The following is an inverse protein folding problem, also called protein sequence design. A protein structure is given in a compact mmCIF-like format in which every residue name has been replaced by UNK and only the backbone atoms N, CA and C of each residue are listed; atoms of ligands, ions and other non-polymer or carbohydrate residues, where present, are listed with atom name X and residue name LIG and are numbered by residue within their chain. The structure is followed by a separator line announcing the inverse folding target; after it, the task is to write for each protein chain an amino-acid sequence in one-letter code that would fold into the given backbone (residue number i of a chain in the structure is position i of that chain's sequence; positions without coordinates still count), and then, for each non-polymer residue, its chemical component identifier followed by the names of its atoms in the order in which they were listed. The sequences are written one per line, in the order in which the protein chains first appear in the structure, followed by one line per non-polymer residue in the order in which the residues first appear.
data_IF_363692154484
#
_entry.id   IF_363692154484
#
_cell.length_a   1.000
_cell.length_b   1.000
_cell.length_c   1.000
_cell.angle_alpha   90.00
_cell.angle_beta   90.00
_cell.angle_gamma   90.00
#
_symmetry.space_group_name_H-M   'P 1'
#
loop_
_entity.id
_entity.type
_entity.pdbx_description
1 polymer ?
#
# COMPACT_ATOMS: atom_id res chain seq x y z
N UNK A 1 -11.26 24.41 22.79
CA UNK A 1 -11.89 24.05 21.24
C UNK A 1 -12.35 22.45 21.04
N UNK A 2 -13.65 21.86 22.10
CA UNK A 2 -13.96 20.44 21.42
C UNK A 2 -13.81 19.93 20.17
N UNK A 3 -13.29 18.74 20.13
CA UNK A 3 -13.88 17.86 19.36
C UNK A 3 -14.97 17.46 18.83
N UNK A 4 -15.25 17.17 17.40
CA UNK A 4 -16.97 16.90 17.71
C UNK A 4 -16.67 15.44 17.50
N UNK A 5 -17.32 14.51 17.08
CA UNK A 5 -17.68 13.04 17.63
C UNK A 5 -17.93 12.10 16.34
N UNK A 6 -17.17 11.26 16.33
CA UNK A 6 -17.11 10.03 15.11
C UNK A 6 -18.72 10.43 14.76
N UNK A 7 -18.90 10.35 13.18
CA UNK A 7 -20.35 9.81 12.34
C UNK A 7 -19.63 8.94 11.54
N UNK A 8 -21.28 7.99 12.14
CA UNK A 8 -21.19 6.41 10.99
C UNK A 8 -21.94 6.86 9.82
N UNK A 9 -21.42 6.32 8.70
CA UNK A 9 -22.23 5.48 7.23
C UNK A 9 -23.33 6.34 6.97
N UNK A 10 -22.87 6.92 6.19
CA UNK A 10 -24.20 7.66 5.44
C UNK A 10 -23.94 7.29 3.73
N UNK A 11 -24.14 5.91 3.25
CA UNK A 11 -24.61 5.72 2.35
C UNK A 11 -25.26 3.91 2.28
N UNK A 12 -25.43 3.65 2.93
CA UNK A 12 -26.65 2.34 2.73
C UNK A 12 -27.77 2.87 2.15
N UNK A 13 -28.12 3.18 0.74
CA UNK A 13 -29.53 3.72 0.67
C UNK A 13 -29.29 3.74 -1.19
N UNK A 14 -28.99 2.92 -2.12
CA UNK A 14 -29.44 2.96 -3.40
C UNK A 14 -28.40 1.25 -3.97
N UNK A 15 -30.17 0.19 -3.60
CA UNK A 15 -29.91 -0.45 -4.49
C UNK A 15 -30.27 -0.45 -6.16
N UNK A 16 -29.15 -0.76 -6.77
CA UNK A 16 -28.98 -0.92 -7.93
C UNK A 16 -28.64 -2.38 -8.10
N UNK A 17 -29.24 -2.64 -9.07
CA UNK A 17 -29.30 -4.77 -9.30
C UNK A 17 -28.19 -4.48 -10.27
N UNK A 18 -27.45 -6.09 -10.23
CA UNK A 18 -26.34 -6.08 -10.91
C UNK A 18 -27.27 -6.68 -12.87
N UNK A 19 -26.45 -5.54 -13.79
CA UNK A 19 -26.73 -5.44 -15.12
C UNK A 19 -25.93 -5.96 -15.63
N UNK A 20 -25.83 -7.57 -15.77
CA UNK A 20 -25.23 -8.61 -17.01
C UNK A 20 -25.75 -8.45 -18.62
N UNK A 21 -24.96 -7.67 -19.08
CA UNK A 21 -25.38 -7.69 -20.72
C UNK A 21 -25.69 -9.41 -21.47
N UNK A 22 -25.51 -10.49 -20.61
CA UNK A 22 -26.14 -11.81 -21.22
C UNK A 22 -27.52 -12.45 -20.13
N UNK A 23 -28.36 -12.11 -21.42
CA UNK A 23 -29.91 -12.00 -20.56
C UNK A 23 -30.00 -13.88 -20.03
N UNK A 24 -30.34 -13.78 -19.04
CA UNK A 24 -31.46 -14.82 -18.42
C UNK A 24 -31.39 -14.79 -17.13
N UNK A 25 -32.84 -14.30 -16.82
CA UNK A 25 -32.82 -14.06 -15.12
C UNK A 25 -33.32 -15.31 -14.08
N UNK A 26 -33.11 -14.64 -12.89
CA UNK A 26 -33.82 -15.28 -11.83
C UNK A 26 -33.86 -14.83 -10.93
N UNK A 27 -34.73 -15.50 -10.00
CA UNK A 27 -35.20 -14.18 -8.42
C UNK A 27 -34.45 -14.83 -7.07
N UNK A 28 -34.45 -13.97 -6.07
CA UNK A 28 -34.15 -13.96 -4.72
C UNK A 28 -34.45 -14.56 -3.83
N UNK A 29 -34.06 -15.71 -2.98
CA UNK A 29 -33.95 -16.09 -1.77
C UNK A 29 -33.39 -15.87 -0.69
N UNK A 30 -33.88 -14.91 0.51
CA UNK A 30 -33.76 -14.35 1.55
C UNK A 30 -33.22 -15.15 3.29
N UNK A 31 -32.25 -14.98 3.73
CA UNK A 31 -31.93 -15.33 4.75
C UNK A 31 -31.19 -14.54 5.71
N UNK A 32 -31.50 -14.07 6.79
CA UNK A 32 -30.71 -12.91 7.71
C UNK A 32 -29.83 -13.61 8.20
N UNK A 33 -28.84 -12.49 8.86
CA UNK A 33 -27.70 -12.77 9.62
C UNK A 33 -28.17 -13.28 11.18
N UNK A 34 -27.34 -14.30 11.71
CA UNK A 34 -27.31 -14.55 13.38
C UNK A 34 -26.37 -13.22 13.90
N UNK A 35 -26.53 -12.49 14.64
CA UNK A 35 -25.67 -11.66 15.40
C UNK A 35 -24.79 -13.03 16.79
N UNK A 36 -23.35 -13.04 16.57
CA UNK A 36 -22.42 -13.57 17.64
C UNK A 36 -21.47 -12.44 17.76
N UNK A 37 -21.61 -11.76 19.14
CA UNK A 37 -20.57 -11.24 19.91
C UNK A 37 -18.75 -11.70 20.09
N UNK A 38 -18.64 -10.95 19.07
CA UNK A 38 -17.44 -10.95 19.43
C UNK A 38 -16.46 -10.41 20.39
N UNK A 39 -16.18 -11.01 21.62
CA UNK A 39 -16.18 -10.29 22.40
C UNK A 39 -14.16 -10.58 22.31
N UNK A 40 -13.88 -9.31 22.41
CA UNK A 40 -12.58 -9.02 22.42
C UNK A 40 -11.56 -9.43 22.88
N UNK A 41 -11.24 -10.47 22.40
CA UNK A 41 -9.67 -11.13 23.83
C UNK A 41 -8.15 -10.17 23.29
N UNK A 42 -8.45 -9.37 23.97
CA UNK A 42 -6.90 -8.61 24.29
C UNK A 42 -6.23 -9.99 24.42
N UNK A 43 -5.32 -10.38 23.13
CA UNK A 43 -4.67 -11.15 23.18
C UNK A 43 -3.05 -10.88 24.40
N UNK A 44 -2.25 -11.51 25.14
CA UNK A 44 -0.99 -11.32 25.89
C UNK A 44 0.08 -11.79 24.95
N UNK A 45 1.13 -10.97 24.00
CA UNK A 45 1.84 -11.20 23.81
C UNK A 45 2.57 -9.53 23.68
N UNK A 46 4.19 -9.42 24.05
CA UNK A 46 4.75 -8.42 23.62
C UNK A 46 4.60 -7.95 22.80
N UNK A 47 5.33 -6.88 21.63
CA UNK A 47 4.43 -6.00 20.51
C UNK A 47 5.73 -6.41 20.17
N UNK A 48 5.69 -7.38 18.93
CA UNK A 48 6.40 -7.91 17.79
C UNK A 48 6.95 -7.03 17.15
N UNK A 49 8.12 -6.35 17.12
CA UNK A 49 8.71 -5.49 16.40
C UNK A 49 9.72 -5.69 15.55
N UNK A 50 9.64 -5.00 13.98
CA UNK A 50 10.78 -5.70 13.03
C UNK A 50 11.87 -4.24 13.07
N UNK A 51 12.96 -3.85 12.48
CA UNK A 51 13.51 -3.00 12.34
C UNK A 51 13.35 -1.74 12.74
N UNK A 52 14.26 -0.56 13.53
CA UNK A 52 14.19 0.55 13.58
C UNK A 52 13.40 1.55 12.67
N UNK A 53 12.86 2.41 12.85
CA UNK A 53 12.92 3.47 12.19
C UNK A 53 14.08 4.58 12.66
N UNK A 54 15.36 4.03 12.21
CA UNK A 54 16.38 4.86 12.43
C UNK A 54 16.79 6.30 12.28
N UNK A 55 15.82 6.67 11.24
CA UNK A 55 15.81 8.49 10.74
C UNK A 55 14.79 8.97 11.45
N UNK A 56 14.16 9.01 12.44
CA UNK A 56 12.57 9.67 12.45
C UNK A 56 13.79 11.03 13.46
N UNK A 57 14.90 11.49 14.56
CA UNK A 57 15.26 11.92 15.40
C UNK A 57 16.18 12.95 13.65
N UNK A 58 16.17 12.37 12.86
CA UNK A 58 17.32 13.49 11.68
C UNK A 58 15.56 14.33 10.79
N UNK A 59 14.64 13.77 11.34
CA UNK A 59 13.57 14.77 11.05
C UNK A 59 12.99 14.15 9.83
N UNK A 60 12.88 13.51 9.69
CA UNK A 60 12.40 12.50 8.58
C UNK A 60 11.32 11.24 8.95
N UNK A 61 10.18 11.38 7.96
CA UNK A 61 9.01 10.45 8.09
C UNK A 61 8.97 8.83 7.48
N UNK A 62 8.74 8.18 7.72
CA UNK A 62 8.64 6.85 7.15
C UNK A 62 7.48 6.36 6.52
N UNK A 63 7.15 6.10 5.16
CA UNK A 63 6.46 6.24 4.23
C UNK A 63 5.90 4.94 3.97
N UNK A 64 6.82 4.65 2.64
CA UNK A 64 7.00 3.10 1.78
C UNK A 64 7.38 1.98 2.27
N UNK A 65 7.19 0.70 2.42
CA UNK A 65 7.87 -0.07 2.84
C UNK A 65 8.07 -1.15 1.82
N UNK A 66 8.96 -1.82 1.59
CA UNK A 66 9.30 -2.98 0.06
C UNK A 66 9.86 -4.12 0.64
N UNK A 67 10.22 -4.99 0.58
CA UNK A 67 11.04 -6.40 0.66
C UNK A 67 11.60 -6.91 -0.15
N UNK A 68 13.17 -7.27 -0.31
CA UNK A 68 13.69 -8.00 -0.67
C UNK A 68 14.10 -9.62 -0.21
N UNK A 69 13.25 -10.49 -0.74
CA UNK A 69 13.81 -11.73 -0.08
C UNK A 69 14.82 -12.45 -0.29
N UNK A 70 15.08 -12.21 -0.99
CA UNK A 70 16.56 -12.83 -1.66
C UNK A 70 17.38 -12.56 -1.18
N UNK A 71 17.72 -11.32 -0.49
CA UNK A 71 18.73 -10.59 0.30
C UNK A 71 18.55 -10.21 1.71
N UNK A 72 17.37 -10.58 2.60
CA UNK A 72 16.41 -10.32 3.65
C UNK A 72 16.24 -9.45 4.22
N UNK A 73 16.51 -8.30 2.79
CA UNK A 73 16.34 -6.98 3.29
C UNK A 73 14.72 -6.48 3.46
N UNK A 74 14.58 -5.22 4.31
CA UNK A 74 13.30 -4.23 4.04
C UNK A 74 13.89 -2.92 4.08
N UNK A 75 13.04 -2.47 2.86
CA UNK A 75 13.30 -0.84 2.52
C UNK A 75 12.20 -0.47 2.60
N UNK A 76 12.79 0.27 3.26
CA UNK A 76 11.76 2.12 4.18
C UNK A 76 12.21 3.41 2.94
N UNK A 77 10.91 3.87 2.68
CA UNK A 77 11.57 5.54 2.24
C UNK A 77 10.39 6.27 3.04
N UNK A 78 11.48 7.43 3.17
CA UNK A 78 11.16 8.60 4.35
C UNK A 78 11.08 9.82 3.77
N UNK A 79 10.50 10.82 3.93
CA UNK A 79 10.14 12.12 3.45
C UNK A 79 10.33 13.03 4.39
N UNK A 80 10.91 14.35 4.02
CA UNK A 80 10.86 15.51 5.06
C UNK A 80 10.10 16.87 4.69
N UNK A 81 10.42 17.49 5.39
CA UNK A 81 9.62 19.20 5.30
C UNK A 81 10.41 19.94 4.27
N UNK A 82 11.24 19.78 3.69
CA UNK A 82 11.80 19.70 2.58
C UNK A 82 11.39 19.35 1.37
N UNK A 83 10.74 18.19 1.03
CA UNK A 83 10.04 17.39 -0.04
C UNK A 83 11.38 16.70 -0.83
N UNK A 84 12.35 15.70 0.21
CA UNK A 84 13.27 15.50 -0.60
C UNK A 84 12.89 13.71 0.12
N UNK A 85 13.16 12.93 -0.44
CA UNK A 85 13.12 11.50 -0.38
C UNK A 85 14.61 10.43 0.13
N UNK A 86 13.98 10.02 1.30
CA UNK A 86 15.33 9.13 1.46
C UNK A 86 14.81 7.71 1.38
N UNK A 87 15.99 6.69 0.41
CA UNK A 87 15.42 5.54 0.98
C UNK A 87 16.71 5.42 1.69
N UNK A 88 16.27 4.09 3.02
CA UNK A 88 16.92 3.00 3.56
C UNK A 88 16.53 1.77 3.55
N UNK A 89 17.99 1.14 3.48
CA UNK A 89 17.58 -0.53 3.39
C UNK A 89 18.41 -1.14 4.79
N UNK A 90 17.64 -1.69 5.35
CA UNK A 90 17.79 -2.27 6.77
C UNK A 90 17.57 -3.76 6.79
N UNK A 91 18.53 -5.31 6.84
CA UNK A 91 18.80 -6.03 7.12
C UNK A 91 17.65 -6.37 8.05
N UNK A 92 16.62 -7.07 7.30
CA UNK A 92 15.27 -7.72 8.29
C UNK A 92 15.39 -8.16 9.66
N UNK A 93 16.53 -8.74 10.04
CA UNK A 93 16.72 -9.46 11.35
C UNK A 93 17.61 -8.95 12.55
N UNK A 94 18.29 -8.04 11.83
CA UNK A 94 19.55 -7.69 12.59
C UNK A 94 19.25 -5.40 13.02
N UNK A 95 18.43 -5.35 12.01
CA UNK A 95 17.63 -3.93 11.53
C UNK A 95 19.13 -3.08 11.72
N UNK A 96 20.15 -3.71 11.26
CA UNK A 96 21.70 -2.74 10.43
C UNK A 96 21.27 -2.25 9.36
N UNK A 97 20.99 -1.00 8.80
CA UNK A 97 21.37 -0.46 7.90
C UNK A 97 22.36 -0.61 6.87
N UNK A 98 22.16 -1.33 5.59
CA UNK A 98 23.22 -1.96 4.25
C UNK A 98 23.31 -0.95 3.90
N UNK A 99 22.27 0.08 3.56
CA UNK A 99 22.50 0.82 2.40
C UNK A 99 21.73 2.65 3.08
N UNK A 100 21.68 3.48 2.42
CA UNK A 100 20.88 4.64 2.31
C UNK A 100 21.14 5.62 1.15
N UNK A 101 20.34 5.94 0.26
CA UNK A 101 20.15 7.10 -0.55
C UNK A 101 19.39 7.94 -0.84
N UNK A 102 19.68 9.48 -0.57
CA UNK A 102 18.84 10.51 -0.92
C UNK A 102 18.29 10.37 -2.82
N UNK A 103 16.87 9.94 -3.06
CA UNK A 103 16.35 9.89 -4.23
C UNK A 103 16.39 10.98 -4.60
N UNK A 104 17.34 10.87 -5.77
CA UNK A 104 17.21 12.59 -7.29
C UNK A 104 16.36 12.11 -7.87
N UNK A 105 16.03 12.77 -9.39
CA UNK A 105 15.26 12.82 -10.29
C UNK A 105 15.58 13.96 -11.40
N UNK A 106 15.35 13.73 -12.37
CA UNK A 106 15.85 14.57 -13.37
C UNK A 106 14.34 15.86 -13.93
N UNK A 107 15.22 16.97 -13.87
CA UNK A 107 14.07 17.72 -14.58
C UNK A 107 13.60 16.99 -15.87
N UNK A 108 11.88 17.74 -16.33
CA UNK A 108 10.83 18.32 -15.47
C UNK A 108 10.67 18.24 -14.12
N UNK A 109 10.63 16.25 -14.24
CA UNK A 109 9.51 16.12 -12.89
C UNK A 109 10.62 16.08 -11.86
N UNK A 110 11.89 15.84 -11.81
CA UNK A 110 12.96 16.43 -10.77
C UNK A 110 12.96 15.46 -9.21
N UNK A 111 13.01 15.27 -7.96
CA UNK A 111 12.99 14.12 -7.26
C UNK A 111 11.75 13.88 -6.67
N UNK A 112 11.60 12.70 -6.47
CA UNK A 112 10.34 12.22 -5.81
C UNK A 112 10.16 13.78 -4.62
N UNK A 113 9.08 14.15 -4.43
CA UNK A 113 8.57 14.77 -3.07
C UNK A 113 8.00 13.88 -2.11
N UNK A 114 7.78 12.94 -2.41
CA UNK A 114 6.64 11.63 -1.50
C UNK A 114 7.56 10.58 -2.03
N UNK A 115 7.45 9.14 -0.75
CA UNK A 115 7.97 8.45 -1.40
C UNK A 115 6.72 7.17 -0.89
N UNK A 116 5.52 7.48 -1.10
CA UNK A 116 4.62 6.56 -0.43
C UNK A 116 4.23 5.20 -0.74
N UNK A 117 4.99 4.80 -1.99
CA UNK A 117 5.23 3.65 -2.44
C UNK A 117 6.85 2.95 -2.33
N UNK A 118 7.45 2.27 -1.71
CA UNK A 118 8.57 1.59 -2.45
C UNK A 118 8.82 0.03 -2.34
N UNK A 119 9.18 -0.32 -3.56
CA UNK A 119 9.28 -2.26 -3.51
C UNK A 119 10.63 -2.13 -5.03
N UNK A 120 11.15 -3.61 -4.31
CA UNK A 120 11.94 -3.69 -5.61
C UNK A 120 11.21 -5.41 -6.30
N UNK A 121 12.49 -5.32 -7.06
CA UNK A 121 12.43 -7.01 -7.93
C UNK A 121 13.83 -7.63 -7.45
N UNK A 122 14.65 -6.95 -6.56
CA UNK A 122 15.67 -7.50 -6.53
C UNK A 122 16.84 -6.65 -6.89
N UNK A 123 16.96 -6.15 -8.34
CA UNK A 123 17.50 -5.67 -8.93
C UNK A 123 17.71 -4.00 -9.55
N UNK A 124 16.16 -3.76 -8.83
CA UNK A 124 15.38 -2.33 -9.66
C UNK A 124 14.66 -2.11 -8.12
N UNK A 125 14.90 -0.66 -8.00
CA UNK A 125 13.74 -0.10 -7.08
C UNK A 125 12.94 0.72 -7.62
N UNK A 126 12.03 0.41 -7.09
CA UNK A 126 10.53 1.27 -7.53
C UNK A 126 9.75 2.18 -6.67
N UNK A 127 9.38 3.73 -6.76
CA UNK A 127 9.58 4.57 -6.09
C UNK A 127 7.80 4.96 -6.79
N UNK A 128 7.20 5.37 -5.97
CA UNK A 128 5.97 6.33 -6.52
C UNK A 128 6.05 7.88 -5.67
N UNK A 129 5.88 8.53 -6.50
CA UNK A 129 5.42 9.84 -5.98
C UNK A 129 4.50 10.35 -6.36
N UNK A 130 3.24 10.97 -5.49
CA UNK A 130 1.78 11.16 -6.08
C UNK A 130 1.47 11.98 -7.72
N UNK A 131 2.44 11.92 -8.42
CA UNK A 131 2.48 12.53 -9.85
C UNK A 131 3.42 11.58 -10.85
N UNK A 132 4.26 11.18 -10.24
CA UNK A 132 5.99 9.90 -10.99
C UNK A 132 6.26 8.87 -10.23
N UNK A 133 6.62 8.21 -10.98
CA UNK A 133 6.80 6.74 -11.02
C UNK A 133 8.35 6.57 -11.13
N UNK A 134 9.23 5.97 -10.37
CA UNK A 134 11.13 6.12 -10.58
C UNK A 134 11.34 4.83 -10.32
N UNK A 135 12.42 4.19 -11.29
CA UNK A 135 13.13 2.93 -11.40
C UNK A 135 14.50 3.52 -11.56
N UNK A 136 14.50 3.19 -9.71
CA UNK A 136 16.57 2.95 -9.80
C UNK A 136 17.38 1.86 -10.04
N UNK A 137 18.16 1.49 -10.06
CA UNK A 137 18.92 0.27 -10.31
C UNK A 137 19.46 0.43 -8.54
N UNK A 138 19.59 -0.87 -8.29
CA UNK A 138 20.52 -1.01 -6.73
C UNK A 138 21.60 -0.58 -7.21
N UNK A 139 22.64 -0.80 -8.46
CA UNK A 139 23.83 -0.21 -8.26
C UNK A 139 23.92 1.38 -8.27
N UNK A 140 23.04 1.76 -9.14
CA UNK A 140 22.98 3.09 -8.85
C UNK A 140 22.75 3.90 -7.41
N UNK A 141 21.89 2.85 -6.44
CA UNK A 141 22.18 3.37 -5.32
C UNK A 141 22.85 3.28 -4.05
N UNK A 142 23.58 2.06 -4.56
CA UNK A 142 24.51 1.72 -3.64
C UNK A 142 26.10 2.67 -4.40
N UNK A 143 26.46 3.12 -5.49
CA UNK A 143 26.85 4.28 -6.18
C UNK A 143 27.09 5.56 -5.45
N UNK A 144 26.03 5.92 -5.52
CA UNK A 144 25.18 7.03 -4.95
C UNK A 144 25.77 7.52 -3.37
N UNK A 145 25.04 6.59 -2.75
CA UNK A 145 25.66 6.23 -1.61
C UNK A 145 27.17 6.12 -1.29
N UNK A 146 28.24 6.12 -1.83
CA UNK A 146 29.60 5.98 -2.03
C UNK A 146 30.16 7.09 -2.24
N UNK A 147 29.65 7.72 -2.94
CA UNK A 147 29.74 9.39 -3.53
C UNK A 147 29.74 10.26 -3.15
N UNK A 148 28.71 10.08 -2.27
CA UNK A 148 27.93 11.24 -1.46
C UNK A 148 26.60 11.80 -2.53
N UNK A 149 26.30 11.48 -3.49
CA UNK A 149 25.53 12.09 -3.88
C UNK A 149 23.89 11.72 -4.10
N UNK A 150 22.68 12.51 -5.19
CA UNK A 150 21.94 11.59 -4.81
C UNK A 150 21.62 10.79 -5.71
N UNK A 151 20.78 9.40 -5.96
CA UNK A 151 20.57 8.60 -6.67
C UNK A 151 19.85 9.33 -7.81
N UNK A 152 20.01 8.90 -8.86
CA UNK A 152 19.30 8.66 -10.04
C UNK A 152 18.42 7.94 -11.11
N UNK A 153 17.44 8.36 -11.21
CA UNK A 153 16.80 7.04 -11.48
C UNK A 153 17.01 6.64 -13.05
N UNK A 154 16.90 5.23 -13.71
CA UNK A 154 16.89 4.66 -14.67
C UNK A 154 15.90 5.26 -15.39
N UNK A 155 14.59 5.16 -14.89
CA UNK A 155 13.51 5.89 -15.85
C UNK A 155 12.29 6.42 -14.66
N UNK A 156 11.68 7.32 -15.58
CA UNK A 156 11.00 8.47 -14.76
C UNK A 156 9.68 7.98 -15.75
N UNK A 157 8.52 8.47 -15.34
CA UNK A 157 7.22 7.82 -15.58
C UNK A 157 5.81 8.65 -15.26
N UNK A 158 5.29 9.56 -15.58
CA UNK A 158 4.06 9.92 -14.92
C UNK A 158 3.01 8.71 -14.70
N UNK A 159 2.34 9.01 -13.63
CA UNK A 159 0.88 8.57 -12.81
C UNK A 159 -0.13 8.98 -13.95
N UNK A 160 -0.91 8.46 -14.69
CA UNK A 160 -2.35 8.59 -14.97
C UNK A 160 -3.00 9.62 -14.85
N UNK A 161 -3.49 10.85 -15.09
CA UNK A 161 -4.91 11.35 -14.79
C UNK A 161 -5.67 11.36 -15.97
N UNK A 162 -6.37 10.91 -16.27
CA UNK A 162 -7.58 10.58 -17.19
C UNK A 162 -8.42 11.71 -16.65
N UNK A 163 -8.98 12.49 -17.60
CA UNK A 163 -10.35 13.41 -17.11
C UNK A 163 -11.53 12.35 -16.85
N UNK A 164 -12.69 12.70 -15.78
CA UNK A 164 -13.93 12.30 -15.66
C UNK A 164 -13.28 10.66 -15.32
N UNK A 165 -12.29 10.45 -14.51
CA UNK A 165 -12.09 8.87 -14.73
C UNK A 165 -13.44 9.14 -13.25
N UNK A 166 -14.18 7.82 -13.45
CA UNK A 166 -15.08 7.17 -12.17
C UNK A 166 -14.93 5.45 -12.38
N UNK A 167 -15.47 4.92 -10.92
CA UNK A 167 -15.46 3.52 -11.02
C UNK A 167 -16.74 3.39 -11.90
N UNK A 168 -16.87 2.43 -12.80
CA UNK A 168 -18.23 2.06 -13.72
C UNK A 168 -19.14 0.98 -12.90
N UNK A 169 -18.73 0.50 -11.67
CA UNK A 169 -19.79 0.12 -10.71
C UNK A 169 -20.51 0.82 -10.31
N UNK A 170 -20.60 2.27 -9.94
CA UNK A 170 -20.99 2.73 -8.84
C UNK A 170 -20.90 4.21 -8.97
N UNK A 171 -20.30 4.92 -10.57
CA UNK A 171 -20.36 5.77 -11.01
C UNK A 171 -19.31 6.97 -10.13
N UNK A 172 -18.69 6.64 -9.14
CA UNK A 172 -17.74 7.80 -8.22
C UNK A 172 -16.97 8.14 -8.85
N UNK A 173 -16.20 9.28 -8.58
CA UNK A 173 -15.10 9.40 -9.03
C UNK A 173 -13.52 9.03 -8.69
N UNK A 174 -12.60 8.46 -9.23
CA UNK A 174 -11.66 7.89 -8.77
C UNK A 174 -10.45 9.31 -8.67
N UNK A 175 -9.75 9.13 -7.77
CA UNK A 175 -7.89 9.74 -7.90
C UNK A 175 -7.00 8.59 -8.30
N UNK A 176 -6.61 9.21 -9.27
CA UNK A 176 -5.24 8.54 -9.76
C UNK A 176 -4.32 8.97 -9.49
N UNK A 177 -3.19 8.52 -8.67
CA UNK A 177 -1.94 9.00 -8.17
C UNK A 177 -1.01 8.04 -7.59
N UNK A 178 0.45 8.56 -7.84
CA UNK A 178 1.26 7.35 -6.71
C UNK A 178 1.42 7.21 -5.50
N UNK A 179 0.28 7.07 -4.65
CA UNK A 179 0.53 7.06 -3.46
C UNK A 179 0.84 6.09 -2.26
N UNK A 180 1.11 4.95 -3.34
CA UNK A 180 1.50 3.60 -2.43
C UNK A 180 2.02 2.89 -4.24
N UNK A 181 2.45 1.60 -3.60
CA UNK A 181 2.95 0.95 -4.85
C UNK A 181 3.49 -0.43 -4.34
N UNK A 182 3.65 -1.18 -5.23
CA UNK A 182 3.97 -2.73 -5.34
C UNK A 182 4.77 -3.67 -6.43
N UNK A 183 5.59 -4.53 -6.38
CA UNK A 183 5.51 -5.20 -7.38
C UNK A 183 5.52 -6.56 -7.03
N UNK A 184 4.41 -7.35 -7.45
CA UNK A 184 4.52 -8.68 -7.58
C UNK A 184 4.28 -9.51 -9.06
N UNK A 185 5.21 -10.45 -9.53
CA UNK A 185 4.69 -11.56 -10.45
C UNK A 185 4.73 -10.68 -11.82
N UNK A 186 6.08 -9.72 -11.88
CA UNK A 186 6.45 -9.43 -13.23
C UNK A 186 5.52 -7.63 -13.77
N UNK A 187 4.71 -7.56 -12.65
CA UNK A 187 4.13 -6.21 -12.57
C UNK A 187 4.42 -5.52 -11.79
N UNK A 188 4.28 -4.15 -11.53
CA UNK A 188 4.00 -3.30 -10.86
C UNK A 188 2.48 -2.50 -10.49
N UNK A 189 1.79 -2.70 -9.25
CA UNK A 189 0.52 -1.85 -8.90
C UNK A 189 0.56 -0.58 -8.53
N UNK A 190 -0.01 0.49 -8.69
CA UNK A 190 0.54 1.68 -7.83
C UNK A 190 -1.17 2.20 -7.99
N UNK A 191 -1.23 2.94 -6.65
CA UNK A 191 -2.48 3.34 -5.89
C UNK A 191 -2.30 4.31 -5.64
N UNK A 192 -3.68 5.23 -5.51
CA UNK A 192 -4.10 6.59 -5.35
C UNK A 192 -4.89 6.58 -4.08
N UNK A 193 -4.14 7.66 -3.14
CA UNK A 193 -5.11 8.24 -1.91
C UNK A 193 -6.26 8.81 -2.40
N UNK A 194 -7.39 8.66 -1.78
CA UNK A 194 -8.41 9.55 -1.63
C UNK A 194 -8.77 10.11 -0.56
N UNK A 195 -8.46 11.40 0.26
CA UNK A 195 -9.36 11.65 1.85
C UNK A 195 -10.68 11.04 2.10
N UNK A 196 -11.11 11.25 3.24
CA UNK A 196 -12.19 11.08 3.55
C UNK A 196 -13.03 12.44 3.21
N UNK A 197 -14.32 12.45 2.85
CA UNK A 197 -15.56 13.26 2.42
C UNK A 197 -15.30 14.05 1.20
N UNK A 198 -14.35 13.67 0.22
CA UNK A 198 -14.22 14.06 -1.07
C UNK A 198 -15.47 13.46 -2.15
N UNK A 199 -15.68 12.58 -1.62
CA UNK A 199 -16.89 12.06 -2.79
C UNK A 199 -16.31 10.78 -3.76
N UNK A 200 -14.75 10.74 -3.79
CA UNK A 200 -13.89 10.11 -4.28
C UNK A 200 -13.52 9.09 -3.93
N UNK A 201 -12.36 8.04 -4.53
CA UNK A 201 -12.12 6.96 -3.87
C UNK A 201 -10.82 6.68 -4.97
N UNK A 202 -9.64 6.05 -3.95
CA UNK A 202 -8.29 5.29 -4.99
C UNK A 202 -8.28 4.77 -6.05
N UNK A 203 -7.76 4.77 -7.41
CA UNK A 203 -7.36 3.75 -8.39
C UNK A 203 -5.90 3.19 -8.14
N UNK A 204 -6.19 1.92 -8.50
CA UNK A 204 -5.59 1.14 -8.33
C UNK A 204 -4.97 0.60 -9.81
N UNK A 205 -3.59 0.92 -10.93
CA UNK A 205 -2.99 0.62 -11.99
C UNK A 205 -2.45 -0.17 -11.95
N UNK A 206 -2.02 -1.44 -12.93
CA UNK A 206 -1.28 -2.21 -13.43
C UNK A 206 -0.38 -2.25 -14.34
N UNK A 207 0.83 -2.26 -14.56
CA UNK A 207 1.76 -1.96 -15.52
C UNK A 207 2.86 -3.70 -15.58
N UNK A 208 2.84 -3.69 -16.57
CA UNK A 208 4.02 -4.91 -16.94
C UNK A 208 5.54 -4.16 -16.60
N UNK A 209 6.28 -5.55 -16.34
CA UNK A 209 7.75 -4.33 -16.42
C UNK A 209 8.45 -5.56 -17.07
N UNK A 210 9.61 -4.60 -17.97
CA UNK A 210 10.05 -5.21 -19.02
C UNK A 210 11.19 -5.38 -18.07
N UNK A 211 11.06 -7.27 -18.24
CA UNK A 211 11.75 -8.32 -17.71
C UNK A 211 13.95 -8.29 -17.87
N UNK A 212 14.12 -7.01 -18.47
CA UNK A 212 15.57 -7.45 -19.13
C UNK A 212 16.29 -5.93 -18.45
N UNK A 213 15.33 -4.77 -18.23
CA UNK A 213 15.67 -3.48 -18.35
C UNK A 213 14.88 -2.94 -16.36
N UNK A 214 14.32 -3.69 -15.89
CA UNK A 214 13.29 -3.29 -14.94
C UNK A 214 12.40 -2.55 -15.11
N UNK A 215 12.31 -1.58 -16.53
CA UNK A 215 11.43 -0.51 -16.62
C UNK A 215 10.00 -0.70 -16.49
N UNK A 216 9.20 0.05 -16.14
CA UNK A 216 7.28 0.03 -16.59
C UNK A 216 7.24 0.00 -17.86
N UNK A 217 6.17 -0.70 -18.60
CA UNK A 217 5.86 -0.74 -19.97
C UNK A 217 4.64 0.43 -19.89
N UNK A 218 4.41 1.40 -20.23
CA UNK A 218 3.64 2.21 -20.08
C UNK A 218 2.58 2.22 -20.90
N UNK A 219 2.98 1.72 -22.26
CA UNK A 219 1.10 1.25 -22.66
C UNK A 219 0.86 -0.16 -22.08
N UNK A 220 1.20 -0.81 -21.38
CA UNK A 220 0.93 -2.46 -20.83
C UNK A 220 -0.43 -1.67 -19.60
N UNK A 221 -0.57 -0.81 -19.26
CA UNK A 221 -1.15 -0.09 -18.14
C UNK A 221 -2.71 -0.87 -18.44
N UNK A 222 -3.24 -1.32 -17.55
CA UNK A 222 -4.58 -2.22 -17.37
C UNK A 222 -4.79 -1.51 -15.79
N UNK A 223 -6.44 -1.41 -15.69
CA UNK A 223 -7.35 -1.01 -14.70
C UNK A 223 -8.05 0.35 -15.20
N UNK A 224 -8.57 1.40 -13.89
CA UNK A 224 -8.02 0.97 -12.63
C UNK A 224 -9.10 -0.14 -11.92
N UNK A 225 -8.89 -0.61 -10.80
CA UNK A 225 -9.74 -1.30 -10.18
C UNK A 225 -9.93 -0.19 -8.87
N UNK A 226 -10.94 0.00 -8.01
CA UNK A 226 -11.00 0.76 -6.81
C UNK A 226 -10.67 0.65 -5.77
N UNK A 227 -9.81 1.24 -5.39
CA UNK A 227 -9.03 0.67 -3.55
C UNK A 227 -9.87 0.57 -2.85
N UNK A 228 -9.59 0.47 -1.52
CA UNK A 228 -10.75 0.54 -0.45
C UNK A 228 -10.61 2.00 -0.18
N UNK A 229 -11.67 2.79 0.83
CA UNK A 229 -11.97 4.68 0.85
C UNK A 229 -10.45 4.77 1.92
N UNK A 230 -9.91 5.64 1.53
CA UNK A 230 -8.53 6.44 2.08
C UNK A 230 -7.15 5.00 2.35
N UNK A 231 -7.89 4.15 1.77
CA UNK A 231 -6.04 3.28 1.18
C UNK A 231 -4.88 3.72 0.99
N UNK A 232 -4.12 3.72 2.23
CA UNK A 232 -2.49 4.18 2.24
C UNK A 232 -1.19 3.84 2.03
N UNK A 233 -1.53 2.11 2.35
CA UNK A 233 -0.49 1.01 1.43
C UNK A 233 -1.08 -0.34 0.82
N UNK A 234 -0.34 -0.70 -0.04
CA UNK A 234 -0.67 -2.26 -0.61
C UNK A 234 0.40 -3.09 -0.35
N UNK A 235 -0.13 -4.46 -0.20
CA UNK A 235 0.77 -5.55 -0.97
C UNK A 235 -0.02 -6.74 -1.78
N UNK A 236 0.67 -7.27 -2.87
CA UNK A 236 -0.33 -8.20 -3.36
C UNK A 236 0.47 -9.73 -2.53
N UNK A 237 -0.77 -10.20 -2.95
CA UNK A 237 -0.73 -11.86 -2.12
C UNK A 237 -2.05 -13.01 -2.91
N UNK A 238 -2.04 -13.98 -2.75
CA UNK A 238 -2.41 -15.08 -3.39
C UNK A 238 -3.57 -14.44 -3.48
N UNK A 239 -4.22 -14.56 -5.04
CA UNK A 239 -5.52 -14.52 -4.94
C UNK A 239 -6.10 -12.78 -4.48
N UNK A 240 -5.46 -12.33 -4.27
CA UNK A 240 -5.68 -10.58 -3.36
C UNK A 240 -4.53 -9.57 -3.44
N UNK A 241 -5.39 -7.92 -3.00
CA UNK A 241 -4.88 -7.40 -2.59
C UNK A 241 -4.61 -7.31 -1.04
N UNK A 242 -3.96 -6.59 -0.24
CA UNK A 242 -3.76 -6.32 0.96
C UNK A 242 -3.88 -5.18 0.82
N UNK A 243 -4.77 -4.41 1.90
CA UNK A 243 -4.61 -2.77 1.79
C UNK A 243 -4.49 -2.24 3.02
N UNK A 244 -3.88 -1.30 3.53
CA UNK A 244 -3.72 -0.41 4.87
C UNK A 244 -4.63 0.87 4.46
N UNK A 245 -5.93 1.07 5.39
CA UNK A 245 -6.54 2.30 5.33
C UNK A 245 -6.38 3.46 6.41
N UNK A 246 -6.60 4.79 6.05
CA UNK A 246 -6.51 5.74 7.10
C UNK A 246 -7.87 5.67 8.11
N UNK A 247 -8.52 4.58 8.04
CA UNK A 247 -9.69 3.83 9.16
C UNK A 247 -9.15 2.51 9.79
N UNK A 248 -7.59 2.15 10.08
CA UNK A 248 -7.32 1.20 10.48
C UNK A 248 -8.16 -0.31 10.81
N UNK A 249 -7.80 -0.01 9.48
CA UNK A 249 -8.29 -1.17 8.53
C UNK A 249 -7.51 -2.07 7.72
N UNK A 250 -7.45 -3.53 7.85
CA UNK A 250 -6.61 -4.48 6.57
C UNK A 250 -7.46 -4.88 5.65
N UNK A 251 -7.96 -4.45 4.61
CA UNK A 251 -8.36 -4.62 3.61
C UNK A 251 -8.26 -6.02 2.95
N UNK A 252 -8.73 -7.04 2.71
CA UNK A 252 -8.58 -7.87 1.74
C UNK A 252 -9.39 -7.67 0.79
N UNK A 253 -9.03 -7.69 -0.46
CA UNK A 253 -9.65 -7.59 -2.09
C UNK A 253 -9.10 -8.29 -2.73
N UNK A 254 -10.02 -9.11 -3.18
CA UNK A 254 -10.05 -10.39 -4.52
C UNK A 254 -9.80 -9.70 -5.68
N UNK A 255 -9.04 -10.35 -6.29
CA UNK A 255 -8.41 -9.47 -7.73
C UNK A 255 -8.92 -10.68 -8.93
N UNK A 256 -9.55 -10.35 -10.02
CA UNK A 256 -8.95 -11.58 -11.27
C UNK A 256 -7.98 -11.15 -12.10
N UNK A 257 -6.62 -11.44 -12.22
CA UNK A 257 -5.70 -11.17 -13.25
C UNK A 257 -5.20 -12.27 -14.02
N UNK A 258 -5.72 -11.50 -15.51
CA UNK A 258 -4.88 -12.39 -16.57
C UNK A 258 -4.49 -11.53 -17.31
N UNK A 259 -3.67 -11.93 -18.29
CA UNK A 259 -2.60 -11.41 -19.45
C UNK A 259 -3.27 -10.07 -19.98
N UNK A 260 -4.38 -9.66 -20.12
CA UNK A 260 -5.16 -8.53 -20.64
C UNK A 260 -6.46 -8.51 -20.04
N UNK A 261 -6.06 -8.82 -18.64
CA UNK A 261 -7.51 -8.36 -17.52
C UNK A 261 -6.96 -8.05 -16.48
N UNK A 262 -7.07 -6.83 -15.91
CA UNK A 262 -7.08 -6.72 -13.49
C UNK A 262 -8.86 -6.05 -13.68
N UNK A 263 -9.30 -6.45 -13.33
CA UNK A 263 -10.77 -6.03 -12.58
C UNK A 263 -10.93 -6.87 -11.03
N UNK A 264 -11.55 -6.32 -10.39
CA UNK A 264 -11.64 -6.45 -8.75
C UNK A 264 -13.34 -6.32 -8.29
N UNK A 265 -14.03 -7.20 -7.44
CA UNK A 265 -15.19 -6.93 -7.00
C UNK A 265 -15.00 -6.51 -5.77
N UNK A 266 -15.65 -5.27 -5.67
CA UNK A 266 -15.55 -4.56 -4.38
C UNK A 266 -16.64 -5.04 -3.32
N UNK A 267 -17.49 -5.73 -3.83
CA UNK A 267 -18.59 -6.26 -2.77
C UNK A 267 -17.95 -7.46 -2.02
N UNK A 268 -16.73 -7.82 -2.51
CA UNK A 268 -15.63 -8.92 -2.25
C UNK A 268 -14.79 -8.53 -0.97
N UNK A 269 -14.70 -7.60 -1.21
CA UNK A 269 -13.71 -7.31 0.12
C UNK A 269 -14.02 -7.12 1.62
N UNK A 270 -12.85 -7.51 2.27
CA UNK A 270 -13.26 -7.85 3.80
C UNK A 270 -12.20 -7.65 4.67
N UNK A 271 -12.52 -6.53 5.83
CA UNK A 271 -11.40 -6.18 6.87
C UNK A 271 -11.27 -7.71 7.82
N UNK A 272 -9.61 -7.56 7.18
CA UNK A 272 -9.26 -8.94 8.22
C UNK A 272 -8.31 -8.50 9.15
N UNK A 273 -8.23 -7.47 9.28
CA UNK A 273 -7.16 -6.62 10.39
C UNK A 273 -7.29 -6.67 11.84
N UNK A 274 -8.54 -7.44 12.55
CA UNK A 274 -9.03 -7.67 13.62
C UNK A 274 -8.66 -6.94 14.86
N UNK A 275 -8.48 -5.21 14.33
CA UNK A 275 -8.41 -4.10 15.12
C UNK A 275 -7.00 -3.91 15.55
N UNK A 276 -6.21 -4.85 14.91
CA UNK A 276 -4.66 -4.56 15.07
C UNK A 276 -4.25 -3.63 13.98
N UNK A 277 -4.56 -3.25 13.24
CA UNK A 277 -3.82 -1.96 12.12
C UNK A 277 -3.90 -0.39 13.28
N UNK A 278 -2.68 -0.06 13.46
CA UNK A 278 -2.97 1.77 14.25
C UNK A 278 -2.97 2.61 13.05
N UNK A 279 -3.49 4.10 13.83
CA UNK A 279 -3.72 5.39 13.12
C UNK A 279 -2.13 5.47 12.32
N UNK A 280 -2.21 6.21 11.02
CA UNK A 280 -1.09 6.23 10.01
C UNK A 280 -0.14 5.01 9.41
N UNK A 281 -0.90 4.17 9.28
CA UNK A 281 -0.43 2.57 8.69
C UNK A 281 -0.09 2.92 7.49
N UNK A 282 1.01 2.52 6.44
CA UNK A 282 1.32 3.12 4.96
C UNK A 282 2.47 1.89 4.48
N UNK A 283 3.10 1.52 4.58
CA UNK A 283 3.55 0.48 3.35
C UNK A 283 3.47 -0.65 4.13
N UNK A 284 2.92 -1.93 3.70
CA UNK A 284 2.97 -3.39 4.09
C UNK A 284 3.52 -4.32 3.57
N UNK A 285 4.25 -5.24 3.83
CA UNK A 285 4.58 -6.53 3.18
C UNK A 285 4.36 -7.71 3.99
N UNK A 286 3.90 -8.87 3.61
CA UNK A 286 3.97 -10.41 4.20
C UNK A 286 5.18 -11.18 3.92
N UNK A 287 5.55 -11.33 5.37
CA UNK A 287 7.40 -11.95 5.93
C UNK A 287 7.13 -12.56 6.34
N UNK A 288 8.04 -13.89 6.46
CA UNK A 288 8.06 -14.88 7.62
C UNK A 288 6.33 -15.31 8.27
N UNK A 289 5.51 -15.25 7.53
CA UNK A 289 4.22 -15.91 8.07
C UNK A 289 4.03 -14.29 9.45
N UNK A 290 3.98 -13.21 8.94
CA UNK A 290 3.80 -11.97 9.70
C UNK A 290 3.43 -10.97 8.62
N UNK A 291 2.42 -9.93 8.61
CA UNK A 291 2.26 -8.62 8.28
C UNK A 291 3.08 -8.04 9.12
N UNK A 292 3.64 -7.25 8.42
CA UNK A 292 5.21 -6.21 8.54
C UNK A 292 4.22 -4.96 8.01
N UNK A 293 4.42 -4.19 9.01
CA UNK A 293 3.31 -2.70 8.49
C UNK A 293 4.35 -1.35 9.07
N UNK A 294 4.63 -0.23 8.34
CA UNK A 294 5.64 1.33 8.36
C UNK A 294 4.47 1.95 8.45
N UNK A 295 4.61 2.96 9.71
CA UNK A 295 3.93 3.81 10.04
C UNK A 295 4.01 5.38 10.26
N UNK A 296 4.10 6.34 10.14
CA UNK A 296 4.05 7.82 10.04
C UNK A 296 4.19 7.84 11.82
N UNK A 297 3.20 7.51 12.16
CA UNK A 297 3.27 7.80 13.38
C UNK A 297 4.20 8.10 14.68
N UNK A 298 5.61 7.44 14.23
CA UNK A 298 6.72 7.91 14.86
C UNK A 298 7.37 9.03 14.83
N UNK A 299 6.66 9.74 13.82
CA UNK A 299 7.76 10.63 12.99
C UNK A 299 7.27 12.00 14.27
N UNK A 300 8.26 13.18 14.00
CA UNK A 300 7.74 14.21 14.80
C UNK A 300 6.44 14.97 14.28
N UNK A 301 6.31 14.97 13.35
CA UNK A 301 4.90 15.26 12.52
C UNK A 301 3.79 14.60 13.35
N UNK A 302 3.35 13.39 13.36
CA UNK A 302 2.88 13.17 13.58
C UNK A 302 2.11 12.25 14.78
N UNK A 303 3.76 11.91 15.82
CA UNK A 303 3.60 11.53 17.21
C UNK A 303 2.58 12.00 18.44
N UNK A 304 2.76 13.33 17.93
CA UNK A 304 1.67 13.81 19.05
C UNK A 304 -0.02 13.70 18.60
N UNK A 305 -0.19 13.41 17.85
CA UNK A 305 -1.61 12.95 17.41
C UNK A 305 -1.92 11.11 17.63
N UNK A 306 -1.07 10.67 18.16
CA UNK A 306 -1.47 9.12 18.54
C UNK A 306 -0.87 9.06 20.27
N UNK A 307 -1.57 7.94 20.68
CA UNK A 307 -1.31 7.82 22.07
C UNK A 307 0.41 7.08 21.83
N UNK A 308 0.23 6.02 21.53
CA UNK A 308 1.48 5.11 21.27
C UNK A 308 2.15 5.68 19.61
N UNK A 309 3.03 6.05 19.79
CA UNK A 309 3.96 6.36 18.56
C UNK A 309 4.41 5.40 18.21
N UNK A 310 4.34 4.26 17.05
CA UNK A 310 5.36 3.81 16.25
C UNK A 310 6.72 3.92 15.96
N UNK A 311 7.76 3.51 16.34
CA UNK A 311 8.90 3.77 16.01
C UNK A 311 9.81 2.72 15.85
N UNK A 312 9.61 1.39 15.26
CA UNK A 312 9.50 0.47 14.62
C UNK A 312 8.37 -0.02 13.68
N UNK A 313 8.70 -0.86 12.72
CA UNK A 313 7.89 -1.97 11.63
C UNK A 313 7.30 -2.65 13.11
N UNK A 314 6.06 -2.35 12.63
CA UNK A 314 5.32 -3.71 13.63
C UNK A 314 5.10 -4.50 12.73
N UNK A 315 4.93 -6.23 13.56
CA UNK A 315 4.92 -7.32 13.18
C UNK A 315 3.60 -7.86 13.42
N UNK A 316 3.05 -8.40 12.69
CA UNK A 316 1.75 -8.81 12.92
C UNK A 316 2.12 -10.56 12.69
N UNK A 317 1.44 -11.55 13.62
CA UNK A 317 1.49 -12.79 13.09
C UNK A 317 0.38 -13.08 11.99
N UNK A 318 -0.03 -13.49 11.01
CA UNK A 318 -0.81 -13.80 10.37
C UNK A 318 -2.00 -15.06 10.82
N UNK A 319 -1.69 -15.20 12.32
CA UNK A 319 -2.73 -15.85 12.93
C UNK A 319 -3.59 -15.07 13.66
N UNK A 320 -2.96 -13.93 13.79
CA UNK A 320 -3.87 -12.92 14.73
C UNK A 320 -4.97 -12.33 13.81
N UNK A 321 -4.86 -12.29 12.61
CA UNK A 321 -5.86 -11.62 11.43
C UNK A 321 -7.04 -12.56 11.50
N UNK A 322 -7.59 -12.18 11.46
CA UNK A 322 -9.09 -12.24 10.80
C UNK A 322 -9.28 -13.18 9.71
N UNK A 323 -8.54 -13.75 9.47
CA UNK A 323 -8.62 -14.43 7.86
C UNK A 323 -9.86 -15.25 8.01
N UNK A 324 -10.63 -16.25 8.50
CA UNK A 324 -12.16 -16.37 8.52
C UNK A 324 -13.08 -15.68 8.19
N UNK A 325 -13.17 -14.53 8.53
CA UNK A 325 -13.67 -13.50 7.55
C UNK A 325 -13.62 -13.54 6.01
N UNK A 326 -12.32 -13.53 5.78
CA UNK A 326 -12.57 -13.77 4.14
C UNK A 326 -12.07 -14.85 3.67
N UNK A 327 -12.35 -16.24 4.08
CA UNK A 327 -12.08 -17.39 3.65
C UNK A 327 -10.63 -17.93 3.73
N UNK A 328 -9.80 -17.33 3.89
CA UNK A 328 -8.03 -17.15 3.99
C UNK A 328 -7.87 -18.14 4.87
N UNK A 329 -6.50 -18.14 4.60
CA UNK A 329 -5.16 -18.95 5.15
C UNK A 329 -4.12 -18.20 4.99
N UNK A 330 -3.18 -18.95 6.27
CA UNK A 330 -2.13 -18.02 6.56
C UNK A 330 -1.07 -18.12 5.05
N UNK A 331 -1.26 -19.37 4.62
CA UNK A 331 -0.42 -19.79 3.50
C UNK A 331 -0.94 -18.85 1.88
N UNK A 332 -1.99 -18.61 2.03
CA UNK A 332 -2.34 -17.92 0.67
C UNK A 332 -2.17 -16.24 1.29
N UNK A 333 -1.58 -16.02 2.28
CA UNK A 333 -1.12 -14.38 2.47
C UNK A 333 0.33 -14.29 2.13
N UNK A 334 1.34 -15.44 2.48
CA UNK A 334 2.51 -15.46 2.35
C UNK A 334 2.80 -15.64 0.59
N UNK A 335 2.04 -15.76 0.32
CA UNK A 335 2.19 -16.25 -1.64
C UNK A 335 3.51 -17.21 -1.74
#
# INVERSE_FOLDING_TARGET
PTAAPYFQDGLEQAKARPVNLSGYGNTPSAAAPASVDASLTKASSGEKVGPEFIHLDAGWTPQGQGYDAKRGEVLTTYYNDDHRVLLSVQDKDSGKETHQAVLGGPPPAGPPGHGGGVSTDGDHVYVSDTDHLYVYTREEIEAAQNECREAMPSQVMDVPKPEGLTDPATGIGLVSSGSYMTIKDGYAYVGGYSPDGDGKAGAVWRYKLDEKTGALIEDSREGPIRAPDRAQGMTIVDGGILFTTGDQKLVYQPFTSTEDTFSADIDKRVDIGNGLIDPYAQGINVIDGELWVTYESGSHKYRDNVDEPREHIQRIPLEDLDLAAGCLTAEQLEG
#
